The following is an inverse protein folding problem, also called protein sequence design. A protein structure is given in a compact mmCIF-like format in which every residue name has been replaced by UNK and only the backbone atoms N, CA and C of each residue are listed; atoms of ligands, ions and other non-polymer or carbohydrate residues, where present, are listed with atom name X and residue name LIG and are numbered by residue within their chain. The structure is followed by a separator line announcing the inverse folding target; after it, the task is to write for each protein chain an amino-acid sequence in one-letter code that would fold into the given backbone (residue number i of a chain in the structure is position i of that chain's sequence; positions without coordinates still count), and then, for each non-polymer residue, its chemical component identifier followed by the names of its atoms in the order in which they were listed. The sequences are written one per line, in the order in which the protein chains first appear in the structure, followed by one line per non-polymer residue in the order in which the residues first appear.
data_IF_620655233407
#
_entry.id   IF_620655233407
#
_cell.length_a   1.000
_cell.length_b   1.000
_cell.length_c   1.000
_cell.angle_alpha   90.00
_cell.angle_beta   90.00
_cell.angle_gamma   90.00
#
_symmetry.space_group_name_H-M   'P 1'
#
loop_
_entity.id
_entity.type
_entity.pdbx_description
1 polymer ?
#
# COMPACT_ATOMS: atom_id res chain seq x y z
N UNK A 1 6.93 -6.51 3.03
CA UNK A 1 6.48 -6.77 5.08
C UNK A 1 5.24 -7.80 5.26
N UNK A 2 3.92 -7.51 4.97
CA UNK A 2 2.79 -8.47 5.36
C UNK A 2 3.11 -9.95 4.66
N UNK A 3 3.25 -9.57 3.05
CA UNK A 3 3.51 -11.35 2.87
C UNK A 3 4.70 -12.26 3.38
N UNK A 4 5.39 -12.26 3.90
CA UNK A 4 7.06 -12.12 4.56
C UNK A 4 6.47 -13.07 5.55
N UNK A 5 5.45 -12.64 6.75
CA UNK A 5 4.83 -13.04 7.93
C UNK A 5 3.41 -14.05 7.51
N UNK A 6 2.72 -13.85 6.38
CA UNK A 6 1.52 -14.40 6.50
C UNK A 6 1.91 -16.16 5.69
N UNK A 7 2.54 -15.59 4.33
CA UNK A 7 2.86 -16.47 3.23
C UNK A 7 4.49 -16.66 2.45
N UNK A 8 5.37 -16.64 3.40
CA UNK A 8 6.61 -16.66 3.45
C UNK A 8 7.04 -17.57 1.89
N UNK A 9 6.32 -18.74 1.33
CA UNK A 9 6.60 -19.60 -0.04
C UNK A 9 5.89 -18.95 -1.17
N UNK A 10 5.44 -17.79 -1.38
CA UNK A 10 5.28 -17.18 -2.13
C UNK A 10 6.03 -15.79 -2.92
N UNK A 11 6.45 -16.62 -4.16
CA UNK A 11 7.21 -15.30 -4.91
C UNK A 11 6.65 -14.21 -4.64
N UNK A 12 7.78 -13.03 -4.08
CA UNK A 12 7.08 -11.48 -4.04
C UNK A 12 7.25 -10.98 -5.31
N UNK A 13 6.83 -11.31 -6.49
CA UNK A 13 6.32 -10.64 -7.88
C UNK A 13 5.20 -9.65 -7.70
N UNK A 14 5.24 -8.83 -6.43
CA UNK A 14 4.26 -8.21 -6.66
C UNK A 14 4.34 -6.63 -6.26
N UNK A 15 4.68 -5.82 -6.88
CA UNK A 15 4.71 -4.26 -7.07
C UNK A 15 2.87 -3.58 -6.46
N UNK A 16 2.59 -4.63 -6.44
CA UNK A 16 0.64 -4.24 -5.79
C UNK A 16 0.38 -3.60 -4.66
N UNK A 17 1.59 -4.12 -3.98
CA UNK A 17 1.58 -3.58 -2.26
C UNK A 17 2.06 -1.74 -2.31
N UNK A 18 3.07 -1.37 -3.24
CA UNK A 18 2.89 -0.51 -3.49
C UNK A 18 1.56 0.77 -3.95
N UNK A 19 1.03 0.35 -4.86
CA UNK A 19 -0.13 0.71 -5.25
C UNK A 19 -0.98 1.24 -4.25
N UNK A 20 -1.14 0.14 -3.25
CA UNK A 20 -1.94 -0.14 -1.80
C UNK A 20 -1.38 1.34 -0.48
N UNK A 21 -0.41 1.19 -0.88
CA UNK A 21 0.36 2.53 0.12
C UNK A 21 0.23 3.63 -0.26
N UNK A 22 -0.04 3.82 -1.75
CA UNK A 22 -0.29 5.07 -2.63
C UNK A 22 -1.21 5.50 -2.37
N UNK A 23 -2.50 4.65 -2.42
CA UNK A 23 -4.08 4.82 -2.00
C UNK A 23 -4.55 5.04 -0.73
N UNK A 24 -3.83 4.98 0.17
CA UNK A 24 -3.77 4.71 1.64
C UNK A 24 -3.09 5.65 1.99
N UNK A 25 -1.97 6.34 1.82
CA UNK A 25 -1.18 8.09 1.21
C UNK A 25 -2.36 9.01 0.49
N UNK A 26 -3.39 8.81 -0.37
CA UNK A 26 -4.00 9.54 -0.65
C UNK A 26 -5.33 10.05 0.48
N UNK A 27 -5.67 9.02 0.54
CA UNK A 27 -6.80 8.46 2.06
C UNK A 27 -6.33 9.38 2.98
N UNK A 28 -5.02 9.39 3.56
CA UNK A 28 -4.15 10.11 4.82
C UNK A 28 -4.76 11.85 4.37
N UNK A 29 -4.41 12.32 3.30
CA UNK A 29 -4.44 13.53 2.53
C UNK A 29 -5.34 14.22 3.04
N UNK A 30 -6.79 13.25 2.32
CA UNK A 30 -8.09 13.61 2.13
C UNK A 30 -8.64 14.13 3.33
N UNK A 31 -8.34 12.65 4.92
CA UNK A 31 -8.82 13.22 5.95
C UNK A 31 -8.33 14.28 6.81
N UNK A 32 -7.02 14.46 6.76
CA UNK A 32 -6.49 15.51 6.77
C UNK A 32 -7.05 16.98 6.56
N UNK A 33 -7.05 16.97 5.50
CA UNK A 33 -7.40 18.10 4.62
C UNK A 33 -8.93 18.16 4.66
N UNK A 34 -9.92 17.54 4.71
CA UNK A 34 -10.80 17.30 4.40
C UNK A 34 -12.14 18.58 4.12
N UNK A 35 -12.15 19.45 5.36
CA UNK A 35 -13.01 20.99 5.51
C UNK A 35 -12.09 21.57 4.26
N UNK A 36 -10.61 21.80 4.20
CA UNK A 36 -10.26 22.75 3.23
C UNK A 36 -10.19 22.38 1.28
N UNK A 37 -10.50 20.89 1.50
CA UNK A 37 -10.64 20.31 0.22
C UNK A 37 -12.04 20.36 -0.10
N UNK A 38 -13.02 20.24 0.79
CA UNK A 38 -14.58 20.50 0.64
C UNK A 38 -15.33 21.76 0.28
N UNK A 39 -13.89 23.21 0.94
CA UNK A 39 -14.75 24.33 0.89
C UNK A 39 -14.83 25.06 -0.17
N UNK A 40 -16.00 25.51 -0.60
CA UNK A 40 -16.14 26.13 -1.84
C UNK A 40 -15.74 25.34 -3.19
N UNK A 41 -15.74 23.74 -3.35
CA UNK A 41 -15.05 23.30 -4.31
C UNK A 41 -16.16 22.90 -5.27
N UNK A 42 -17.22 23.55 -5.60
CA UNK A 42 -18.64 23.58 -6.61
C UNK A 42 -17.93 24.97 -7.59
N UNK A 43 -17.08 25.93 -7.09
CA UNK A 43 -17.11 27.07 -7.46
C UNK A 43 -16.19 27.38 -8.83
N UNK A 44 -15.51 25.61 -9.19
CA UNK A 44 -14.67 26.07 -10.85
C UNK A 44 -14.22 24.70 -10.89
N UNK A 45 -14.15 24.34 -12.50
CA UNK A 45 -13.36 22.95 -12.74
C UNK A 45 -12.22 22.64 -11.92
N UNK A 46 -10.93 23.43 -11.61
CA UNK A 46 -10.13 23.16 -11.00
C UNK A 46 -10.61 22.91 -9.44
N UNK A 47 -11.14 23.35 -9.10
CA UNK A 47 -11.67 22.84 -7.57
C UNK A 47 -12.32 21.62 -7.17
N UNK A 48 -13.74 21.29 -8.09
CA UNK A 48 -13.91 20.14 -8.54
C UNK A 48 -13.16 18.83 -8.57
N UNK A 49 -11.62 19.19 -9.70
CA UNK A 49 -11.03 18.07 -10.10
C UNK A 49 -9.79 18.12 -8.44
N UNK A 50 -9.18 18.82 -7.61
CA UNK A 50 -8.95 18.83 -6.46
C UNK A 50 -9.71 18.36 -5.17
N UNK A 51 -11.12 18.64 -5.47
CA UNK A 51 -11.76 17.94 -4.03
C UNK A 51 -11.73 16.89 -3.86
N UNK A 52 -12.36 16.54 -2.17
CA UNK A 52 -12.15 15.66 -1.67
C UNK A 52 -13.22 14.01 -2.30
N UNK A 53 -14.44 14.74 -2.86
CA UNK A 53 -15.38 13.65 -3.61
C UNK A 53 -14.68 13.20 -4.58
N UNK A 54 -14.25 13.79 -5.71
CA UNK A 54 -13.47 13.86 -6.90
C UNK A 54 -12.53 12.48 -6.72
N UNK A 55 -11.48 13.05 -6.05
CA UNK A 55 -10.22 11.99 -5.35
C UNK A 55 -10.96 10.54 -5.07
N UNK A 56 -11.84 11.22 -3.95
CA UNK A 56 -12.31 9.72 -3.64
C UNK A 56 -12.83 8.51 -4.74
N UNK A 57 -13.64 9.55 -5.62
CA UNK A 57 -14.62 8.49 -6.60
C UNK A 57 -12.72 8.06 -7.17
N UNK A 58 -12.20 8.93 -7.85
CA UNK A 58 -11.62 7.84 -8.68
C UNK A 58 -10.46 6.90 -8.07
N UNK A 59 -10.33 7.00 -6.60
CA UNK A 59 -9.70 5.97 -5.75
C UNK A 59 -10.66 4.36 -6.20
N UNK A 60 -11.96 5.20 -5.88
CA UNK A 60 -13.07 4.21 -6.30
C UNK A 60 -13.00 3.06 -7.42
N UNK A 61 -12.79 4.11 -8.36
CA UNK A 61 -13.14 3.39 -9.47
C UNK A 61 -11.36 2.76 -9.87
N UNK A 62 -10.71 2.67 -9.22
CA UNK A 62 -9.14 2.14 -9.42
C UNK A 62 -9.21 0.90 -8.45
N UNK A 63 -9.85 0.95 -6.94
CA UNK A 63 -9.86 -0.27 -6.37
C UNK A 63 -10.94 -1.35 -6.77
N UNK A 64 -12.02 -0.57 -7.39
CA UNK A 64 -13.19 -1.80 -7.96
C UNK A 64 -12.07 -2.52 -9.53
N UNK A 65 -11.63 -1.82 -10.03
CA UNK A 65 -10.98 -2.86 -11.27
C UNK A 65 -10.01 -3.84 -10.59
N UNK A 66 -9.05 -3.25 -9.76
CA UNK A 66 -8.15 -4.18 -9.14
C UNK A 66 -8.84 -5.31 -8.56
N UNK A 67 -9.92 -4.82 -8.01
CA UNK A 67 -10.87 -5.95 -7.13
C UNK A 67 -11.66 -6.93 -8.51
N UNK A 68 -12.05 -6.32 -9.18
CA UNK A 68 -12.77 -7.13 -11.00
C UNK A 68 -11.54 -7.91 -11.37
N UNK A 69 -9.91 -7.40 -11.73
CA UNK A 69 -9.63 -8.37 -12.33
C UNK A 69 -9.03 -9.29 -11.03
N UNK A 70 -8.89 -9.42 -9.92
CA UNK A 70 -8.71 -10.04 -9.21
C UNK A 70 -9.96 -11.13 -8.98
N UNK A 71 -10.60 -11.12 -8.99
CA UNK A 71 -11.71 -11.82 -9.29
C UNK A 71 -11.90 -12.41 -10.49
N UNK A 72 -11.65 -11.81 -11.74
CA UNK A 72 -11.44 -12.47 -12.89
C UNK A 72 -10.61 -13.49 -12.91
N UNK A 73 -9.04 -12.98 -12.42
CA UNK A 73 -8.41 -13.92 -12.88
C UNK A 73 -8.48 -15.27 -11.53
N UNK A 74 -9.11 -15.06 -10.41
CA UNK A 74 -9.18 -16.35 -9.71
C UNK A 74 -10.79 -17.36 -10.18
N UNK A 75 -11.65 -16.95 -10.97
CA UNK A 75 -12.75 -17.43 -11.45
C UNK A 75 -13.24 -17.70 -12.91
N UNK A 76 -11.27 -16.94 -13.62
CA UNK A 76 -11.32 -17.10 -15.23
C UNK A 76 -10.98 -18.41 -15.30
N UNK A 77 -10.63 -18.86 -16.76
CA UNK A 77 -10.06 -20.22 -16.96
C UNK A 77 -8.72 -20.76 -17.24
N UNK A 78 -7.96 -19.50 -16.84
CA UNK A 78 -6.62 -19.49 -16.47
C UNK A 78 -6.27 -19.01 -14.91
N UNK A 79 -6.52 -20.23 -14.29
CA UNK A 79 -6.40 -20.18 -12.83
C UNK A 79 -4.51 -19.78 -12.72
N UNK A 80 -4.34 -18.48 -12.63
CA UNK A 80 -2.78 -17.79 -12.11
C UNK A 80 -2.87 -17.73 -11.06
N UNK A 81 -2.07 -17.83 -10.19
CA UNK A 81 -2.08 -17.99 -8.60
C UNK A 81 -2.51 -16.83 -7.78
N UNK A 82 -2.93 -16.73 -6.69
CA UNK A 82 -3.44 -15.77 -5.85
C UNK A 82 -2.87 -14.90 -5.76
N UNK A 83 -3.31 -14.12 -5.62
CA UNK A 83 -2.89 -12.22 -4.94
C UNK A 83 -2.94 -12.45 -3.74
N UNK A 84 -1.84 -12.20 -2.79
CA UNK A 84 -1.84 -11.77 -1.41
C UNK A 84 -2.93 -10.40 -1.09
N UNK A 85 -4.01 -11.12 -0.66
CA UNK A 85 -4.44 -9.77 0.04
C UNK A 85 -4.08 -8.94 0.79
N UNK A 86 -3.47 -9.49 1.89
CA UNK A 86 -2.52 -9.21 3.10
C UNK A 86 -1.31 -8.20 2.84
N UNK A 87 -0.89 -9.01 1.47
CA UNK A 87 0.16 -7.58 1.07
C UNK A 87 -0.52 -6.12 0.63
N UNK A 88 -1.92 -6.60 0.06
CA UNK A 88 -2.55 -4.85 -0.18
C UNK A 88 -2.65 -4.24 1.00
N UNK A 89 -4.05 -4.80 1.92
CA UNK A 89 -4.34 -4.14 2.79
C UNK A 89 -3.03 -4.02 3.84
N UNK A 90 -2.57 -4.53 4.01
CA UNK A 90 -0.68 -3.70 4.72
C UNK A 90 -0.10 -3.13 4.18
N UNK A 91 -0.11 -3.02 2.54
CA UNK A 91 0.35 -1.70 2.07
C UNK A 91 -0.75 -0.59 2.42
N UNK A 92 -2.07 -0.95 2.21
CA UNK A 92 -2.68 0.51 2.59
C UNK A 92 -2.65 0.75 3.70
N UNK A 93 -2.44 0.28 4.77
CA UNK A 93 -2.51 0.36 6.33
C UNK A 93 -0.83 1.28 6.35
N UNK A 94 -0.11 0.63 5.82
CA UNK A 94 1.55 1.37 5.92
C UNK A 94 1.59 2.35 5.20
N UNK A 95 1.05 3.08 3.69
CA UNK A 95 0.77 3.89 3.16
C UNK A 95 0.20 5.07 4.10
N UNK A 96 -0.91 4.22 4.70
CA UNK A 96 -2.17 5.87 5.43
C UNK A 96 -1.24 6.47 6.72
N UNK A 97 -0.89 5.30 7.32
CA UNK A 97 0.07 5.56 9.00
C UNK A 97 1.32 6.59 8.27
N UNK A 98 1.79 6.64 7.20
CA UNK A 98 3.52 7.15 6.75
C UNK A 98 2.86 8.71 6.09
N UNK A 99 1.46 8.51 5.88
CA UNK A 99 1.01 9.29 4.96
C UNK A 99 0.34 10.65 5.55
N UNK A 100 -0.61 10.61 6.96
CA UNK A 100 -0.37 11.67 7.80
C UNK A 100 1.04 12.10 8.62
N UNK A 101 1.65 11.77 8.80
CA UNK A 101 3.30 12.24 8.85
C UNK A 101 3.44 12.94 7.85
N UNK A 102 3.46 12.72 6.95
CA UNK A 102 4.70 13.39 5.65
C UNK A 102 3.75 13.93 4.68
N UNK A 103 2.51 13.90 4.77
CA UNK A 103 1.68 14.66 3.51
C UNK A 103 2.00 16.44 4.43
N UNK A 104 1.27 17.20 4.04
CA UNK A 104 1.16 18.89 4.06
C UNK A 104 0.31 18.47 4.80
N UNK A 105 -0.30 19.16 5.73
CA UNK A 105 -1.30 19.24 6.61
C UNK A 105 -1.64 20.85 6.17
N UNK A 106 -2.70 21.84 5.79
CA UNK A 106 -2.82 23.43 5.49
C UNK A 106 -3.40 24.14 6.75
N UNK A 107 -3.81 23.14 7.33
CA UNK A 107 -4.55 23.92 8.76
C UNK A 107 -4.76 22.84 10.00
N UNK A 108 -3.34 23.24 10.83
CA UNK A 108 -3.22 21.87 11.50
C UNK A 108 -4.18 22.15 13.10
N UNK A 109 -4.76 21.49 13.17
CA UNK A 109 -5.76 21.37 14.58
C UNK A 109 -5.41 20.51 15.66
N UNK A 110 -4.85 21.06 17.15
CA UNK A 110 -4.82 20.20 17.71
C UNK A 110 -5.21 18.70 18.10
N UNK A 111 -6.30 18.26 17.72
CA UNK A 111 -6.24 16.59 17.37
C UNK A 111 -5.42 15.76 16.45
N UNK A 112 -5.18 16.63 15.49
CA UNK A 112 -4.56 16.45 14.24
C UNK A 112 -3.26 15.67 15.01
N UNK A 113 -2.42 16.39 15.34
CA UNK A 113 -1.32 16.43 16.44
C UNK A 113 -1.09 15.20 17.21
N UNK A 114 -2.27 14.75 17.46
CA UNK A 114 -2.10 13.32 18.47
C UNK A 114 -2.55 12.48 17.53
N UNK A 115 -3.29 12.70 16.18
CA UNK A 115 -3.00 11.07 14.84
C UNK A 115 -2.00 11.10 14.53
N UNK A 116 -1.07 12.28 14.54
CA UNK A 116 0.18 12.01 13.98
C UNK A 116 1.17 11.45 14.82
N UNK A 117 1.23 11.78 15.92
CA UNK A 117 2.25 10.84 16.66
C UNK A 117 1.58 9.54 16.89
N UNK A 118 0.17 9.50 17.17
CA UNK A 118 -0.02 7.75 16.91
C UNK A 118 0.03 7.15 15.94
N UNK A 119 0.05 7.92 15.00
CA UNK A 119 0.42 7.38 13.26
C UNK A 119 1.96 7.13 13.61
N UNK A 120 2.94 7.98 13.67
CA UNK A 120 4.14 7.52 13.75
C UNK A 120 5.09 5.93 15.03
N UNK A 121 4.03 6.21 16.06
CA UNK A 121 4.14 5.60 17.56
C UNK A 121 3.69 3.68 16.15
N UNK A 122 2.65 3.40 16.28
CA UNK A 122 2.10 2.56 15.21
C UNK A 122 2.58 1.98 14.04
N UNK A 123 3.20 3.02 13.32
CA UNK A 123 4.02 2.25 12.04
C UNK A 123 5.64 2.11 13.10
N UNK A 124 5.98 2.73 13.45
CA UNK A 124 7.28 2.50 14.16
C UNK A 124 7.27 1.21 14.53
N UNK A 125 6.18 0.81 15.87
CA UNK A 125 6.29 -0.49 16.48
C UNK A 125 5.99 -1.28 14.88
N UNK A 126 5.28 -1.77 14.93
CA UNK A 126 4.59 -1.97 13.38
C UNK A 126 6.22 -2.49 12.52
N UNK A 127 6.52 -2.15 12.23
CA UNK A 127 8.43 -2.22 11.73
C UNK A 127 9.29 -3.06 12.35
N UNK A 128 9.30 -2.32 13.86
CA UNK A 128 9.94 -3.58 14.44
C UNK A 128 9.59 -4.42 15.14
N UNK A 129 8.29 -4.86 15.29
CA UNK A 129 7.73 -6.08 15.23
C UNK A 129 8.16 -6.96 14.17
N UNK A 130 8.17 -6.88 12.80
CA UNK A 130 8.29 -7.11 11.33
C UNK A 130 9.74 -7.67 10.89
N UNK A 131 10.61 -6.88 12.17
CA UNK A 131 12.02 -6.78 12.05
C UNK A 131 12.62 -7.70 12.47
N UNK A 132 11.49 -7.21 14.29
CA UNK A 132 11.87 -8.71 15.03
C UNK A 132 11.69 -9.97 14.89
N UNK A 133 10.34 -10.24 14.21
CA UNK A 133 9.97 -11.58 13.51
C UNK A 133 11.09 -12.23 12.44
N UNK A 134 11.66 -11.25 11.32
CA UNK A 134 12.49 -11.58 10.60
C UNK A 134 13.85 -12.10 11.50
N UNK A 135 14.37 -12.01 12.15
CA UNK A 135 15.30 -11.67 12.86
C UNK A 135 15.76 -13.32 13.66
N UNK A 136 14.37 -13.08 14.12
CA UNK A 136 13.81 -14.45 15.44
C UNK A 136 13.45 -15.86 14.45
N UNK A 137 12.93 -15.79 13.37
CA UNK A 137 13.09 -16.80 12.16
C UNK A 137 14.18 -17.51 11.56
N UNK A 138 15.08 -18.14 12.21
CA UNK A 138 16.06 -18.82 11.10
C UNK A 138 15.78 -19.88 10.31
N UNK A 139 14.93 -20.34 10.07
CA UNK A 139 14.44 -20.94 8.71
C UNK A 139 13.61 -20.27 7.68
N UNK A 140 14.44 -19.74 6.70
CA UNK A 140 13.83 -19.12 5.29
C UNK A 140 13.77 -20.71 4.42
N UNK A 141 12.90 -20.79 3.46
CA UNK A 141 13.14 -22.04 2.44
C UNK A 141 13.99 -21.55 1.76
N UNK A 142 14.79 -22.58 1.50
CA UNK A 142 16.10 -22.36 0.20
C UNK A 142 15.33 -21.46 -0.81
N UNK A 143 16.64 -20.73 -1.46
CA UNK A 143 15.97 -19.91 -2.32
C UNK A 143 16.21 -20.83 -3.46
N UNK A 144 15.34 -20.78 -4.41
CA UNK A 144 14.84 -21.07 -5.93
C UNK A 144 15.60 -20.33 -6.88
N UNK A 145 16.66 -19.80 -6.92
CA UNK A 145 17.56 -18.95 -7.52
C UNK A 145 18.45 -19.69 -8.65
N UNK A 146 17.47 -20.01 -9.86
CA UNK A 146 18.45 -20.19 -10.56
C UNK A 146 18.87 -19.19 -11.71
N UNK A 147 20.14 -19.37 -12.12
CA UNK A 147 21.10 -17.85 -12.72
C UNK A 147 20.54 -17.66 -13.99
N UNK A 148 19.74 -16.91 -13.45
CA UNK A 148 18.69 -16.00 -14.92
C UNK A 148 19.55 -15.89 -16.35
N UNK A 149 21.02 -16.40 -16.45
CA UNK A 149 21.43 -16.96 -17.45
C UNK A 149 22.15 -18.26 -17.60
N UNK A 150 21.91 -18.78 -18.71
CA UNK A 150 23.08 -20.09 -18.49
C UNK A 150 24.73 -19.96 -18.57
N UNK A 151 25.65 -19.61 -17.47
CA UNK A 151 27.13 -19.31 -17.33
C UNK A 151 27.23 -19.99 -19.23
N UNK A 152 28.05 -19.13 -19.80
CA UNK A 152 29.00 -19.35 -20.90
C UNK A 152 29.94 -20.09 -20.40
N UNK A 153 30.10 -21.13 -21.21
CA UNK A 153 30.90 -22.32 -20.84
C UNK A 153 32.40 -22.34 -21.86
N UNK A 154 32.82 -20.94 -21.65
CA UNK A 154 34.10 -21.08 -21.95
C UNK A 154 34.93 -21.81 -21.40
N UNK A 155 35.01 -23.24 -22.43
CA UNK A 155 36.24 -23.71 -22.49
C UNK A 155 37.60 -23.49 -23.44
N UNK A 156 38.02 -23.17 -22.23
CA UNK A 156 39.87 -23.73 -22.88
C UNK A 156 40.46 -24.92 -22.75
#
# INVERSE_FOLDING_TARGET
MASSVTDPYTLLCGASGGCYALIGAHFAIVIMNWKEMTQNWQKGVMNVMCSAPMRLFLWSILVCFDIGMAVYNRYGPNNHMGVSYAAHVGGAIAGLLVGIPVLKNFDVKPWEKVVFWISVAVYVLGVAIAIGFNLLRANYPKTDWRPCCPVANYNT
#
